data_IF_659903040913
#
_entry.id   IF_659903040913
#
_cell.length_a   1.000
_cell.length_b   1.000
_cell.length_c   1.000
_cell.angle_alpha   90.00
_cell.angle_beta   90.00
_cell.angle_gamma   90.00
#
_symmetry.space_group_name_H-M   'P 1'
#
loop_
_entity.id
_entity.type
_entity.pdbx_description
1 polymer ?
#
# COMPACT_ATOMS: atom_id res chain seq x y z
N UNK A 1 31.67 52.40 -50.31
CA UNK A 1 30.43 52.56 -50.03
C UNK A 1 30.44 50.68 -49.86
N UNK A 2 30.34 50.43 -48.13
CA UNK A 2 30.04 49.04 -48.36
C UNK A 2 28.68 47.98 -48.47
N UNK A 3 29.06 46.50 -48.62
CA UNK A 3 28.36 45.96 -47.82
C UNK A 3 28.30 43.96 -48.61
N UNK A 4 28.89 43.37 -47.87
CA UNK A 4 28.88 41.77 -47.68
C UNK A 4 27.50 41.39 -48.44
N UNK A 5 28.47 39.55 -48.60
CA UNK A 5 27.92 38.83 -48.21
C UNK A 5 28.01 37.53 -48.92
N UNK A 6 28.19 36.32 -48.15
CA UNK A 6 29.09 35.13 -48.27
C UNK A 6 28.44 34.08 -49.73
N UNK A 7 28.98 33.60 -50.13
CA UNK A 7 28.17 31.61 -50.52
C UNK A 7 28.40 30.65 -49.88
N UNK A 8 27.90 29.81 -49.33
CA UNK A 8 27.74 28.48 -49.30
C UNK A 8 28.65 27.32 -50.47
N UNK A 9 29.31 26.21 -49.45
CA UNK A 9 29.46 25.09 -50.75
C UNK A 9 30.53 24.21 -50.38
N UNK A 10 30.17 22.71 -49.58
CA UNK A 10 31.04 21.40 -49.44
C UNK A 10 32.12 21.57 -50.79
N UNK A 11 32.17 20.53 -50.91
CA UNK A 11 32.66 18.87 -49.76
C UNK A 11 34.35 18.25 -49.88
N UNK A 12 34.62 17.56 -49.17
CA UNK A 12 35.60 16.08 -49.18
C UNK A 12 37.01 16.44 -48.49
N UNK A 13 37.19 15.22 -47.54
CA UNK A 13 38.26 14.33 -47.60
C UNK A 13 39.35 14.73 -46.10
N UNK A 14 39.49 13.41 -45.87
CA UNK A 14 41.02 13.42 -45.08
C UNK A 14 40.95 13.77 -43.76
N UNK A 15 41.48 12.92 -42.68
CA UNK A 15 42.20 13.06 -41.78
C UNK A 15 42.60 11.52 -41.34
N UNK A 16 43.98 11.56 -41.24
CA UNK A 16 44.41 10.43 -41.31
C UNK A 16 44.83 10.14 -39.46
N UNK A 17 44.82 8.37 -39.52
CA UNK A 17 45.55 7.68 -38.46
C UNK A 17 46.71 7.99 -38.11
N UNK A 18 46.52 8.37 -36.78
CA UNK A 18 47.84 8.79 -36.05
C UNK A 18 47.93 8.08 -34.53
N UNK A 19 48.41 6.88 -34.67
CA UNK A 19 48.88 5.96 -33.78
C UNK A 19 50.03 6.13 -32.47
N UNK A 20 49.70 6.06 -31.50
CA UNK A 20 51.02 6.09 -30.31
C UNK A 20 50.84 6.92 -28.59
N UNK A 21 51.37 6.62 -27.83
CA UNK A 21 51.69 5.37 -27.34
C UNK A 21 51.09 5.12 -25.50
N UNK A 22 51.10 3.87 -24.99
CA UNK A 22 50.61 3.39 -23.77
C UNK A 22 51.76 4.36 -23.09
N UNK A 23 50.97 5.23 -21.67
CA UNK A 23 52.09 5.46 -20.63
C UNK A 23 51.61 5.14 -19.57
N UNK A 24 51.99 4.17 -18.84
CA UNK A 24 51.83 3.83 -17.35
C UNK A 24 52.02 5.32 -16.39
N UNK A 25 51.49 5.08 -15.52
CA UNK A 25 51.45 5.83 -14.09
C UNK A 25 50.84 5.25 -13.06
N UNK A 26 51.42 5.29 -11.72
CA UNK A 26 50.90 4.28 -11.00
C UNK A 26 50.06 5.78 -9.71
N UNK A 27 48.86 4.85 -8.82
CA UNK A 27 49.06 5.73 -7.62
C UNK A 27 48.24 4.70 -6.78
N UNK A 28 49.43 4.87 -5.77
CA UNK A 28 48.37 4.15 -4.46
C UNK A 28 47.53 4.75 -3.76
N UNK A 29 46.79 4.12 -2.77
CA UNK A 29 45.68 4.71 -1.87
C UNK A 29 44.64 5.71 -2.04
N UNK A 30 43.61 5.39 -1.76
CA UNK A 30 43.15 5.87 -0.63
C UNK A 30 41.33 5.05 -0.24
N UNK A 31 40.86 4.26 0.36
CA UNK A 31 39.88 3.63 1.15
C UNK A 31 39.15 4.71 1.36
N UNK A 32 38.25 4.84 0.57
CA UNK A 32 36.90 5.34 0.90
C UNK A 32 35.77 4.70 0.12
N UNK A 33 35.54 3.36 1.48
CA UNK A 33 33.86 2.59 1.60
C UNK A 33 32.80 3.83 1.94
N UNK A 34 32.75 3.91 1.11
CA UNK A 34 31.21 4.89 1.31
C UNK A 34 30.41 3.85 2.01
N UNK A 35 30.17 3.43 2.42
CA UNK A 35 28.77 2.70 2.91
C UNK A 35 27.51 3.60 3.11
N UNK A 36 27.52 3.77 1.53
CA UNK A 36 26.20 4.09 1.36
C UNK A 36 24.92 3.15 2.18
N UNK A 37 24.59 3.36 3.29
CA UNK A 37 23.70 2.95 4.04
C UNK A 37 22.43 2.97 3.30
N UNK A 38 22.39 1.95 2.17
CA UNK A 38 21.24 2.14 1.42
C UNK A 38 19.93 1.71 2.97
N UNK A 39 19.20 2.65 3.50
CA UNK A 39 18.31 2.06 4.17
C UNK A 39 17.16 2.12 2.82
N UNK A 40 17.19 1.08 2.02
CA UNK A 40 15.99 0.98 1.51
C UNK A 40 15.11 0.59 2.88
N UNK A 41 14.18 1.55 3.26
CA UNK A 41 12.84 1.32 3.57
C UNK A 41 12.61 0.82 2.35
N UNK A 42 11.59 -0.87 2.34
CA UNK A 42 11.06 -1.10 1.66
C UNK A 42 10.29 -0.03 1.10
N UNK A 43 10.23 0.68 -0.16
CA UNK A 43 8.88 1.32 -0.66
C UNK A 43 8.16 0.55 -1.09
N UNK A 44 6.89 0.84 -0.44
CA UNK A 44 5.72 0.40 -0.65
C UNK A 44 5.13 0.94 -1.82
N UNK A 45 5.29 -0.12 -3.14
CA UNK A 45 5.24 0.56 -4.60
C UNK A 45 3.53 0.40 -4.72
N UNK A 46 3.04 1.45 -4.63
CA UNK A 46 1.54 1.36 -5.24
C UNK A 46 1.65 0.75 -6.80
N UNK A 47 1.08 -0.26 -7.03
CA UNK A 47 1.28 -0.72 -8.27
C UNK A 47 -0.29 -0.29 -9.15
N UNK A 48 -0.52 -0.29 -10.72
CA UNK A 48 -1.41 0.27 -11.17
C UNK A 48 -1.83 -0.96 -11.92
N UNK A 49 -3.20 -1.10 -11.82
CA UNK A 49 -3.47 -2.51 -11.99
C UNK A 49 -5.65 -2.37 -12.15
N UNK A 50 -6.06 -3.51 -12.34
CA UNK A 50 -7.55 -3.61 -12.92
C UNK A 50 -8.44 -4.48 -11.62
N UNK A 51 -9.57 -3.37 -11.07
CA UNK A 51 -10.45 -3.68 -10.34
C UNK A 51 -11.27 -4.45 -10.95
N UNK A 52 -11.67 -5.95 -10.47
CA UNK A 52 -13.25 -6.64 -10.94
C UNK A 52 -14.23 -6.61 -10.14
N UNK A 53 -15.42 -7.45 -9.68
CA UNK A 53 -15.87 -7.90 -8.68
C UNK A 53 -16.59 -9.23 -8.84
N UNK A 54 -16.27 -9.62 -7.68
CA UNK A 54 -17.53 -11.12 -7.60
C UNK A 54 -18.58 -11.21 -6.00
N UNK A 55 -19.33 -11.74 -6.00
CA UNK A 55 -20.34 -11.84 -4.66
C UNK A 55 -19.71 -13.23 -4.04
N UNK A 56 -18.42 -13.32 -4.21
CA UNK A 56 -17.39 -14.59 -3.69
C UNK A 56 -18.15 -16.04 -3.99
N UNK A 57 -17.26 -16.87 -3.44
CA UNK A 57 -17.56 -18.26 -3.13
C UNK A 57 -17.22 -19.26 -2.08
N UNK A 58 -18.25 -20.05 -1.64
CA UNK A 58 -18.17 -21.03 -0.94
C UNK A 58 -17.04 -21.20 -0.19
N UNK A 59 -15.93 -21.43 -0.54
CA UNK A 59 -15.00 -21.66 -0.10
C UNK A 59 -13.46 -21.17 -0.68
N UNK A 60 -12.43 -20.29 0.14
CA UNK A 60 -11.64 -19.69 -0.47
C UNK A 60 -10.46 -20.30 -0.35
N UNK A 61 -9.36 -20.31 -1.02
CA UNK A 61 -8.04 -20.84 -0.78
C UNK A 61 -7.13 -20.20 0.48
N UNK A 62 -7.28 -19.00 0.80
CA UNK A 62 -6.84 -18.70 2.23
C UNK A 62 -7.45 -19.23 3.19
N UNK A 63 -8.48 -20.19 3.46
CA UNK A 63 -9.77 -20.46 4.60
C UNK A 63 -9.98 -19.28 5.11
N UNK A 64 -10.26 -17.63 4.73
CA UNK A 64 -10.75 -16.49 5.37
C UNK A 64 -11.77 -16.77 4.61
N UNK A 65 -13.43 -16.25 5.22
CA UNK A 65 -14.62 -15.67 4.34
C UNK A 65 -14.39 -14.92 3.43
N UNK A 66 -15.30 -14.87 2.94
CA UNK A 66 -15.98 -13.51 1.76
C UNK A 66 -16.07 -12.12 2.78
N UNK A 67 -17.25 -13.09 3.29
CA UNK A 67 -17.72 -12.30 4.38
C UNK A 67 -16.89 -11.56 5.81
N UNK A 68 -15.84 -12.02 5.45
CA UNK A 68 -14.33 -10.98 6.52
C UNK A 68 -14.31 -9.88 6.59
N UNK A 69 -14.14 -8.86 7.82
CA UNK A 69 -14.35 -7.36 7.43
C UNK A 69 -15.27 -7.15 6.64
N UNK A 70 -16.38 -7.48 7.19
CA UNK A 70 -17.56 -6.96 6.21
C UNK A 70 -17.57 -6.83 4.74
N UNK A 71 -17.19 -7.47 4.58
CA UNK A 71 -17.40 -8.19 2.88
C UNK A 71 -15.87 -7.29 2.10
N UNK A 72 -14.98 -6.43 2.98
CA UNK A 72 -14.18 -5.68 2.65
C UNK A 72 -13.09 -7.22 2.27
N UNK A 73 -13.17 -7.67 1.04
CA UNK A 73 -12.06 -8.60 0.92
C UNK A 73 -12.04 -8.29 -0.73
N UNK A 74 -10.83 -9.50 -0.73
CA UNK A 74 -10.45 -9.85 -2.44
C UNK A 74 -9.70 -10.94 -2.43
N UNK A 75 -9.98 -11.51 -4.23
CA UNK A 75 -9.24 -12.34 -4.58
C UNK A 75 -8.45 -11.73 -5.40
N UNK A 76 -6.66 -12.11 -5.59
CA UNK A 76 -5.80 -12.04 -6.15
C UNK A 76 -5.35 -12.60 -7.36
N UNK A 77 -4.63 -12.27 -8.47
CA UNK A 77 -3.83 -13.52 -9.26
C UNK A 77 -3.22 -14.59 -8.40
N UNK A 78 -3.09 -16.00 -9.52
CA UNK A 78 -2.09 -16.61 -8.59
C UNK A 78 -0.67 -16.61 -8.38
N UNK A 79 -0.41 -15.61 -9.73
CA UNK A 79 1.05 -15.40 -9.76
C UNK A 79 1.01 -13.73 -9.54
N UNK A 80 0.03 -12.90 -8.53
CA UNK A 80 0.36 -12.12 -8.06
C UNK A 80 1.61 -11.92 -6.53
N UNK A 81 1.85 -11.29 -6.04
CA UNK A 81 2.87 -10.79 -5.32
C UNK A 81 1.92 -10.91 -4.18
N UNK A 82 0.59 -10.81 -4.11
CA UNK A 82 0.06 -10.68 -2.21
C UNK A 82 -0.67 -12.15 -2.23
N UNK A 83 -0.40 -11.71 -0.89
CA UNK A 83 -0.41 -13.13 -0.18
C UNK A 83 -2.09 -12.86 0.60
N UNK A 84 -2.37 -14.86 0.87
CA UNK A 84 -3.14 -14.82 1.86
C UNK A 84 -3.03 -14.06 2.93
N UNK A 85 -4.62 -13.34 3.35
CA UNK A 85 -4.18 -11.99 4.82
C UNK A 85 -3.76 -10.90 5.22
N UNK A 86 -3.32 -10.85 3.78
CA UNK A 86 -2.70 -9.09 3.82
C UNK A 86 -3.60 -8.12 3.10
N UNK A 87 -3.35 -7.50 4.03
CA UNK A 87 -4.87 -6.25 3.62
C UNK A 87 -3.69 -5.47 2.67
N UNK A 88 -4.76 -4.80 1.62
CA UNK A 88 -4.37 -3.87 0.26
C UNK A 88 -5.19 -2.81 0.48
N UNK A 89 -3.95 -1.52 0.20
CA UNK A 89 -5.62 -0.64 -0.13
C UNK A 89 -5.62 -0.42 -1.28
N UNK A 90 -6.51 0.19 -1.84
CA UNK A 90 -7.18 0.31 -3.50
C UNK A 90 -7.66 1.14 -3.87
N UNK A 91 -6.95 2.22 -4.21
CA UNK A 91 -7.87 3.72 -4.64
C UNK A 91 -8.14 3.62 -6.52
N UNK A 92 -9.27 4.47 -6.46
CA UNK A 92 -9.90 4.63 -7.56
C UNK A 92 -9.38 5.43 -8.16
N UNK A 93 -8.43 5.17 -9.89
CA UNK A 93 -7.37 6.39 -10.26
C UNK A 93 -8.72 7.25 -11.15
N UNK A 94 -10.06 6.85 -11.12
CA UNK A 94 -11.02 7.77 -11.86
C UNK A 94 -11.64 8.95 -10.82
N UNK A 95 -11.60 8.14 -9.57
CA UNK A 95 -12.13 9.22 -8.66
C UNK A 95 -11.00 8.65 -7.23
N UNK A 96 -9.62 9.70 -7.43
CA UNK A 96 -8.64 9.67 -6.58
C UNK A 96 -9.40 10.14 -4.86
N UNK A 97 -10.39 10.47 -4.45
CA UNK A 97 -10.58 10.65 -3.08
C UNK A 97 -11.57 9.49 -3.03
N UNK A 98 -11.94 8.23 -3.17
CA UNK A 98 -12.72 7.32 -3.19
C UNK A 98 -11.04 5.84 -2.84
N UNK A 99 -10.98 5.25 -2.06
CA UNK A 99 -10.28 3.84 -1.46
C UNK A 99 -10.93 2.97 -0.78
N UNK A 100 -10.44 1.91 -0.47
CA UNK A 100 -11.11 1.15 0.36
C UNK A 100 -9.67 0.29 0.71
N UNK A 101 -9.80 -0.40 2.02
CA UNK A 101 -8.78 -1.46 2.78
C UNK A 101 -9.44 -2.72 2.36
N UNK A 102 -8.33 -3.76 2.16
CA UNK A 102 -8.95 -5.14 1.37
C UNK A 102 -8.72 -6.16 2.08
N UNK A 103 -9.09 -7.38 2.82
CA UNK A 103 -8.07 -8.43 2.97
C UNK A 103 -7.97 -9.21 2.01
N UNK A 104 -6.75 -9.92 1.40
CA UNK A 104 -6.99 -11.05 0.90
C UNK A 104 -7.57 -12.55 0.98
N UNK A 105 -8.44 -12.77 0.83
CA UNK A 105 -8.84 -13.88 1.36
C UNK A 105 -8.56 -15.45 0.37
N UNK A 106 -8.43 -15.20 -1.44
CA UNK A 106 -8.78 -15.90 -2.31
C UNK A 106 -7.63 -16.02 -3.82
N UNK A 107 -7.42 -16.25 -4.36
CA UNK A 107 -6.93 -16.65 -5.42
C UNK A 107 -7.81 -17.02 -7.03
N UNK A 108 -7.92 -15.80 -7.87
CA UNK A 108 -8.59 -16.39 -9.22
C UNK A 108 -7.41 -16.56 -10.14
N UNK A 109 -7.50 -18.16 -10.77
CA UNK A 109 -7.28 -18.84 -11.79
C UNK A 109 -7.21 -18.15 -12.88
N UNK A 110 -6.40 -17.59 -13.94
CA UNK A 110 -6.05 -16.56 -15.08
C UNK A 110 -6.13 -15.12 -14.78
N UNK A 111 -5.86 -14.39 -13.49
CA UNK A 111 -6.02 -13.32 -13.40
C UNK A 111 -4.53 -12.70 -13.39
N UNK A 112 -4.07 -12.06 -14.45
CA UNK A 112 -2.64 -11.23 -14.04
C UNK A 112 -2.37 -10.94 -12.95
N UNK A 113 -1.20 -10.60 -12.33
CA UNK A 113 -0.78 -9.95 -11.37
C UNK A 113 -1.30 -8.86 -10.62
N UNK A 114 -1.61 -7.59 -11.21
CA UNK A 114 -1.61 -6.84 -10.57
C UNK A 114 -3.49 -6.33 -11.35
N UNK A 115 -4.06 -7.71 -11.36
CA UNK A 115 -5.35 -7.47 -11.46
C UNK A 115 -6.09 -8.14 -9.99
N UNK A 116 -7.05 -7.37 -9.71
CA UNK A 116 -7.64 -7.65 -8.15
C UNK A 116 -8.78 -8.22 -8.52
N UNK A 117 -10.20 -8.99 -7.88
CA UNK A 117 -11.45 -9.57 -7.98
C UNK A 117 -12.22 -9.09 -6.62
N UNK A 118 -12.44 -7.91 -6.48
CA UNK A 118 -12.99 -6.79 -4.94
C UNK A 118 -14.17 -7.81 -5.02
N UNK A 119 -14.88 -8.20 -3.35
CA UNK A 119 -16.57 -8.32 -3.32
C UNK A 119 -17.21 -7.07 -3.56
N UNK A 120 -18.42 -7.57 -4.14
CA UNK A 120 -18.98 -6.35 -4.55
C UNK A 120 -19.32 -5.50 -3.43
N UNK A 121 -19.25 -5.46 -2.00
CA UNK A 121 -19.43 -4.33 -1.72
C UNK A 121 -18.05 -3.49 -1.23
N UNK A 122 -17.12 -3.65 -1.16
CA UNK A 122 -15.29 -3.37 -1.87
C UNK A 122 -15.91 -2.62 -3.08
N UNK A 123 -15.90 -3.32 -3.85
CA UNK A 123 -16.22 -2.32 -5.42
C UNK A 123 -17.13 -1.39 -5.01
N UNK A 124 -18.42 -1.54 -4.62
CA UNK A 124 -19.31 0.00 -4.47
C UNK A 124 -18.76 0.82 -3.74
N UNK A 125 -18.20 0.47 -2.60
CA UNK A 125 -17.28 1.50 -1.21
C UNK A 125 -16.16 1.81 -1.99
N UNK A 126 -15.55 1.83 -3.14
CA UNK A 126 -14.41 2.47 -4.39
C UNK A 126 -15.15 3.41 -4.96
N UNK A 127 -16.77 3.09 -5.00
CA UNK A 127 -17.43 4.22 -5.82
C UNK A 127 -17.58 3.78 -7.17
N UNK A 128 -17.57 3.00 -7.22
CA UNK A 128 -18.06 1.92 -8.44
C UNK A 128 -19.36 1.68 -8.85
N UNK A 129 -19.64 1.96 -9.96
CA UNK A 129 -21.14 1.01 -10.66
C UNK A 129 -20.41 -0.25 -10.81
N UNK A 130 -21.49 -1.06 -10.65
CA UNK A 130 -21.31 -2.34 -10.84
C UNK A 130 -21.52 -3.13 -12.32
N UNK A 131 -22.50 -2.26 -13.02
CA UNK A 131 -22.45 -2.12 -14.87
C UNK A 131 -20.92 -1.99 -15.13
N UNK A 132 -20.22 -1.11 -15.11
CA UNK A 132 -18.69 -0.88 -15.18
C UNK A 132 -18.07 -1.92 -15.34
N UNK A 133 -18.10 -2.93 -14.71
CA UNK A 133 -17.67 -4.28 -14.03
C UNK A 133 -15.91 -4.29 -14.19
N UNK A 134 -15.04 -3.24 -14.51
CA UNK A 134 -13.96 -3.31 -14.68
C UNK A 134 -13.55 -1.68 -13.95
N UNK A 135 -12.66 -1.70 -13.12
CA UNK A 135 -12.27 0.27 -12.65
C UNK A 135 -10.31 -0.54 -13.20
N UNK A 136 -9.84 0.85 -13.33
CA UNK A 136 -8.68 1.18 -13.40
C UNK A 136 -8.01 1.38 -11.97
N UNK A 137 -7.41 0.90 -10.79
CA UNK A 137 -7.08 1.02 -9.54
C UNK A 137 -5.53 1.12 -9.10
N UNK A 138 -5.29 1.77 -8.14
CA UNK A 138 -4.25 1.69 -7.91
C UNK A 138 -3.99 0.76 -6.55
N UNK A 139 -3.26 -0.45 -6.49
CA UNK A 139 -2.81 -1.43 -5.38
C UNK A 139 -1.46 -0.95 -4.38
N UNK A 140 -1.39 -0.84 -3.16
CA UNK A 140 -0.75 -0.58 -2.55
C UNK A 140 -0.72 -1.34 -1.21
N UNK A 141 0.14 -2.55 -0.94
CA UNK A 141 0.53 -3.44 0.04
C UNK A 141 0.32 -2.81 1.09
N UNK A 142 -0.71 -2.69 2.20
CA UNK A 142 -0.28 -2.18 3.25
C UNK A 142 0.17 -3.29 4.45
N UNK A 143 1.61 -2.80 4.46
CA UNK A 143 2.85 -3.68 5.24
C UNK A 143 1.55 -3.53 6.45
N UNK A 144 0.75 -5.29 7.14
CA UNK A 144 1.07 -5.62 8.18
C UNK A 144 2.32 -5.66 8.99
N UNK A 145 2.60 -4.88 9.69
CA UNK A 145 3.75 -4.87 10.19
C UNK A 145 4.18 -6.20 10.58
N UNK A 146 5.17 -6.63 10.74
CA UNK A 146 5.59 -8.00 11.27
C UNK A 146 5.28 -7.77 12.95
N UNK A 147 5.07 -8.97 13.64
CA UNK A 147 4.99 -8.76 14.96
C UNK A 147 6.23 -8.42 15.92
N UNK A 148 6.83 -7.52 15.78
CA UNK A 148 7.84 -5.74 16.23
C UNK A 148 7.64 -4.72 15.08
N UNK A 149 6.52 -4.02 15.55
CA UNK A 149 6.46 -2.28 15.07
C UNK A 149 6.46 -2.05 14.18
N UNK A 150 4.71 -1.19 14.01
CA UNK A 150 4.56 -0.18 12.66
C UNK A 150 3.60 0.04 12.47
N UNK A 151 2.08 -1.06 13.00
CA UNK A 151 0.38 -0.78 12.88
C UNK A 151 -0.17 -1.32 13.98
N UNK A 152 1.12 -1.64 15.37
CA UNK A 152 0.30 -2.11 16.35
C UNK A 152 -0.79 -3.62 16.10
N UNK A 153 -0.69 -4.59 17.35
CA UNK A 153 -1.15 -5.72 17.21
C UNK A 153 -2.71 -5.53 17.60
N UNK A 154 -3.76 -3.99 17.78
CA UNK A 154 -4.58 -3.70 18.34
C UNK A 154 -5.45 -3.46 16.95
N UNK A 155 -4.79 -3.12 16.01
CA UNK A 155 -5.55 -2.29 15.06
C UNK A 155 -7.21 -2.86 14.34
N UNK A 156 -6.82 -4.42 13.84
CA UNK A 156 -7.79 -5.03 13.39
C UNK A 156 -8.83 -5.39 14.64
N UNK A 157 -8.68 -5.87 15.79
CA UNK A 157 -9.94 -5.71 16.63
C UNK A 157 -10.29 -4.22 16.76
N UNK A 158 -9.81 -3.11 17.32
CA UNK A 158 -10.16 -1.79 17.23
C UNK A 158 -11.64 -1.05 15.96
N UNK A 159 -10.65 -2.14 14.68
CA UNK A 159 -11.80 -1.91 13.46
C UNK A 159 -12.88 -2.24 13.75
N UNK A 160 -12.81 -3.78 13.83
CA UNK A 160 -14.17 -4.84 13.97
C UNK A 160 -15.02 -3.74 15.29
N UNK A 161 -14.49 -3.35 16.35
CA UNK A 161 -15.37 -2.49 17.12
C UNK A 161 -15.93 -1.31 16.74
N UNK A 162 -14.97 -0.56 16.01
CA UNK A 162 -14.99 0.70 15.46
C UNK A 162 -16.43 0.63 14.41
N UNK A 163 -16.30 -0.49 13.88
CA UNK A 163 -17.13 -0.89 12.80
C UNK A 163 -18.73 -1.36 13.31
N UNK A 164 -18.89 -1.94 14.30
CA UNK A 164 -20.05 -1.98 15.16
C UNK A 164 -20.51 -0.56 15.90
N UNK A 165 -19.83 0.44 16.26
CA UNK A 165 -20.25 1.08 16.84
C UNK A 165 -20.70 2.26 15.76
N UNK A 166 -20.22 2.40 14.34
CA UNK A 166 -20.37 3.21 13.68
C UNK A 166 -20.74 2.62 12.21
N UNK A 167 -22.06 1.58 12.77
CA UNK A 167 -22.67 0.69 11.64
C UNK A 167 -22.98 1.47 10.49
N UNK A 168 -23.01 2.85 9.82
CA UNK A 168 -23.56 3.50 9.09
C UNK A 168 -21.83 4.09 7.65
N UNK A 169 -21.01 3.59 8.67
CA UNK A 169 -19.57 4.27 8.32
C UNK A 169 -18.75 2.76 7.81
N UNK A 170 -17.89 2.54 6.84
CA UNK A 170 -16.85 1.53 6.84
C UNK A 170 -15.64 2.19 7.26
N UNK A 171 -14.85 1.35 8.58
CA UNK A 171 -13.86 1.27 8.15
C UNK A 171 -12.47 1.53 7.33
N UNK A 172 -12.41 1.90 6.34
CA UNK A 172 -11.19 1.99 5.31
C UNK A 172 -9.99 2.11 5.64
N UNK A 173 -9.54 2.76 7.28
CA UNK A 173 -7.92 2.54 6.85
C UNK A 173 -8.11 2.80 8.84
N UNK A 174 -7.10 2.15 8.77
CA UNK A 174 -6.35 2.39 10.57
C UNK A 174 -5.38 2.44 10.64
N UNK A 175 -3.80 3.13 11.42
CA UNK A 175 -2.49 3.81 11.66
C UNK A 175 -2.48 3.32 13.12
N UNK A 176 -1.16 3.02 14.08
CA UNK A 176 -1.00 3.40 14.70
C UNK A 176 -0.23 4.52 15.01
N UNK A 177 -0.96 5.63 16.04
CA UNK A 177 -0.24 6.58 16.45
C UNK A 177 0.87 6.58 17.55
N UNK A 178 0.71 5.73 18.64
CA UNK A 178 1.91 5.43 19.57
C UNK A 178 1.35 4.40 20.35
N UNK A 179 2.91 3.88 21.20
CA UNK A 179 2.74 3.20 22.45
C UNK A 179 3.14 3.93 23.45
N UNK A 180 2.73 3.75 24.63
CA UNK A 180 3.04 4.14 25.90
C UNK A 180 2.65 3.35 26.93
N UNK A 181 4.23 2.76 27.46
CA UNK A 181 4.08 1.90 29.01
C UNK A 181 3.65 2.60 29.82
N UNK A 182 2.40 2.83 30.16
CA UNK A 182 1.80 2.99 31.33
C UNK A 182 2.72 2.63 32.48
N UNK A 183 2.44 1.21 32.94
CA UNK A 183 3.48 1.42 34.09
C UNK A 183 4.10 -0.33 33.91
N UNK A 184 4.96 -1.15 34.40
CA UNK A 184 5.88 -2.18 33.87
C UNK A 184 4.59 -2.98 33.34
N UNK A 185 3.59 -3.15 34.17
CA UNK A 185 2.12 -4.52 33.50
C UNK A 185 1.36 -3.55 32.82
N UNK A 186 1.23 -2.71 32.23
CA UNK A 186 0.17 -2.00 31.17
C UNK A 186 0.74 -1.17 30.33
N UNK A 187 0.68 -1.39 29.34
CA UNK A 187 0.59 -0.74 27.48
C UNK A 187 -0.09 -0.36 27.22
N UNK A 188 -0.19 1.04 26.78
CA UNK A 188 -1.39 2.00 26.29
C UNK A 188 -1.11 2.02 24.26
N UNK A 189 -1.89 1.28 23.91
CA UNK A 189 -1.45 1.38 22.13
C UNK A 189 -2.72 2.29 21.97
N UNK A 190 -2.24 3.27 20.84
CA UNK A 190 -2.82 4.51 20.17
C UNK A 190 -3.46 4.30 18.60
N UNK A 191 -4.48 4.39 17.98
CA UNK A 191 -4.69 4.22 16.49
C UNK A 191 -5.41 5.23 16.29
N UNK A 192 -5.79 6.06 15.06
CA UNK A 192 -6.22 6.95 14.28
C UNK A 192 -7.29 5.52 13.21
N UNK A 193 -8.41 5.52 12.86
CA UNK A 193 -9.21 5.09 12.20
C UNK A 193 -9.81 5.83 11.04
N UNK A 194 -9.99 5.70 10.12
CA UNK A 194 -10.72 6.19 8.96
C UNK A 194 -11.98 5.93 8.74
N UNK A 195 -13.01 6.51 8.79
CA UNK A 195 -14.41 5.90 8.27
C UNK A 195 -15.11 6.95 7.02
N UNK A 196 -15.34 6.23 6.45
CA UNK A 196 -16.32 6.58 4.99
C UNK A 196 -17.59 5.84 5.28
N UNK A 197 -18.12 7.36 4.63
CA UNK A 197 -19.61 6.65 4.27
C UNK A 197 -20.01 6.89 2.48
N UNK A 198 -20.84 6.97 1.92
CA UNK A 198 -21.07 7.21 0.76
C UNK A 198 -21.20 9.01 0.56
N UNK A 199 -21.31 9.98 1.56
CA UNK A 199 -21.51 11.13 1.87
C UNK A 199 -20.56 12.02 2.54
N UNK A 200 -19.76 11.12 3.76
CA UNK A 200 -19.03 11.79 4.26
C UNK A 200 -17.61 10.69 4.80
N UNK A 201 -16.51 11.07 5.42
CA UNK A 201 -15.16 11.14 5.85
C UNK A 201 -15.75 11.30 7.40
N UNK A 202 -15.12 10.51 8.32
CA UNK A 202 -15.06 10.81 9.75
C UNK A 202 -13.48 10.46 10.32
N UNK A 203 -13.11 10.51 11.43
CA UNK A 203 -11.40 10.05 11.79
C UNK A 203 -11.98 10.01 13.36
N UNK A 204 -11.67 9.21 14.00
CA UNK A 204 -11.62 8.40 15.34
C UNK A 204 -11.08 7.87 15.63
N UNK A 205 -9.79 8.13 17.35
CA UNK A 205 -9.24 7.52 17.73
C UNK A 205 -9.37 6.61 18.43
N UNK A 206 -8.65 5.38 18.45
CA UNK A 206 -8.93 4.26 18.93
C UNK A 206 -7.67 3.94 20.63
N UNK A 207 -8.15 3.87 21.45
CA UNK A 207 -6.90 3.23 22.40
C UNK A 207 -7.22 1.82 22.93
N UNK A 208 -5.96 1.42 23.22
CA UNK A 208 -6.42 0.04 23.78
C UNK A 208 -5.34 0.04 24.70
N UNK A 209 -5.75 -0.28 26.23
CA UNK A 209 -5.18 -0.66 27.10
C UNK A 209 -4.73 -1.85 27.64
N UNK A 210 -4.18 -2.55 27.62
CA UNK A 210 -3.47 -4.11 27.68
C UNK A 210 -2.39 -4.35 28.54
N UNK A 211 -2.37 -5.98 29.45
CA UNK A 211 -1.47 -6.00 30.52
C UNK A 211 -0.17 -6.39 29.43
N UNK A 212 1.01 -5.81 29.58
CA UNK A 212 2.09 -5.92 28.83
C UNK A 212 2.65 -7.57 28.69
N UNK A 213 2.37 -8.10 29.82
CA UNK A 213 2.86 -9.71 30.09
C UNK A 213 1.78 -10.73 29.44
N UNK A 214 0.75 -10.30 29.50
CA UNK A 214 -0.37 -11.57 28.96
C UNK A 214 -0.78 -11.17 28.03
N UNK A 215 -1.04 -10.08 27.35
CA UNK A 215 -1.83 -9.40 26.21
C UNK A 215 -2.94 -9.33 26.68
N UNK A 216 -3.46 -9.61 28.07
CA UNK A 216 -4.87 -8.96 28.01
C UNK A 216 -5.24 -8.06 28.11
N UNK A 217 -6.25 -7.77 27.48
CA UNK A 217 -6.98 -6.26 27.25
C UNK A 217 -8.28 -6.46 28.39
N UNK A 218 -7.30 -5.01 28.97
CA UNK A 218 -8.52 -4.12 30.37
C UNK A 218 -9.27 -3.18 29.80
N UNK A 219 -8.85 -2.16 28.82
CA UNK A 219 -10.26 -1.61 28.43
C UNK A 219 -9.50 -0.95 27.23
N UNK A 220 -10.66 -0.82 26.31
CA UNK A 220 -10.54 0.17 25.38
C UNK A 220 -11.52 1.44 25.11
N UNK A 221 -11.18 2.55 24.20
CA UNK A 221 -11.96 3.75 24.07
C UNK A 221 -12.01 3.95 22.90
N UNK A 222 -13.27 4.44 22.53
CA UNK A 222 -12.95 5.15 20.58
C UNK A 222 -13.54 6.32 20.85
N UNK A 223 -12.50 7.64 20.57
CA UNK A 223 -13.48 8.94 20.60
C UNK A 223 -13.20 9.73 19.09
N UNK A 224 -14.39 10.79 18.98
CA UNK A 224 -14.28 11.42 17.45
C UNK A 224 -13.33 12.22 17.91
N UNK A 225 -12.73 12.68 16.81
CA UNK A 225 -11.73 13.69 16.68
C UNK A 225 -12.12 15.13 15.82
#
# INVERSE_FOLDING_TARGET
>A
MYFYYYPTGNPYAFYPYHTEPYEKHPYYMEDRSYSGFSNDFDRQQAVRGQATWTEGGPVTKCGIPWSHNNYMTASVGENSPYQCGQSLRIKNLTSPDKEVTVTVVDQTRGYPPNKINLHRNAFEALGANLEVGVLNVEITPIQQPDSGMGNGRWGEYLSAITQTAYPSYYVTNFQAVGKTHMNPQQTKETYDLLLQSPHQSRQVRGNVIYQTNTNQVISFDIQEM
#
